data_IF_574372828098
#
_entry.id   IF_574372828098
#
_cell.length_a   1.000
_cell.length_b   1.000
_cell.length_c   1.000
_cell.angle_alpha   90.00
_cell.angle_beta   90.00
_cell.angle_gamma   90.00
#
_symmetry.space_group_name_H-M   'P 1'
#
loop_
_entity.id
_entity.type
_entity.pdbx_description
1 polymer ?
#
# COMPACT_ATOMS: atom_id res chain seq x y z
N UNK A 1 3.82 -43.83 -8.18
CA UNK A 1 4.64 -41.89 -7.97
C UNK A 1 3.49 -41.33 -7.23
N UNK A 2 3.91 -40.78 -6.21
CA UNK A 2 3.15 -40.02 -4.97
C UNK A 2 2.91 -38.43 -5.56
N UNK A 3 2.43 -38.06 -6.11
CA UNK A 3 1.93 -36.87 -6.38
C UNK A 3 2.51 -35.47 -5.14
N UNK A 4 3.52 -35.10 -5.21
CA UNK A 4 4.22 -33.89 -4.41
C UNK A 4 2.66 -33.01 -4.10
N UNK A 5 2.59 -33.08 -2.19
CA UNK A 5 1.65 -31.93 -2.16
C UNK A 5 1.32 -30.57 -2.88
N UNK A 6 0.12 -30.14 -2.78
CA UNK A 6 0.31 -28.77 -3.76
C UNK A 6 0.87 -27.82 -3.25
N UNK A 7 1.00 -27.16 -1.65
CA UNK A 7 1.61 -26.38 -1.31
C UNK A 7 2.87 -26.40 -1.14
N UNK A 8 4.29 -27.45 -1.02
CA UNK A 8 5.15 -27.51 -1.60
C UNK A 8 5.50 -27.12 -3.48
N UNK A 9 4.54 -27.80 -4.07
CA UNK A 9 4.38 -26.99 -5.59
C UNK A 9 4.90 -25.45 -5.21
N UNK A 10 3.79 -24.98 -4.78
CA UNK A 10 3.39 -23.46 -5.14
C UNK A 10 4.54 -22.74 -3.98
N UNK A 11 5.13 -23.40 -3.24
CA UNK A 11 6.18 -22.56 -2.25
C UNK A 11 7.46 -22.82 -3.21
N UNK A 12 7.86 -23.90 -3.76
CA UNK A 12 8.76 -23.76 -5.28
C UNK A 12 8.91 -22.88 -6.12
N UNK A 13 7.58 -23.09 -6.66
CA UNK A 13 7.14 -21.95 -7.77
C UNK A 13 7.40 -20.68 -7.33
N UNK A 14 7.29 -20.24 -6.06
CA UNK A 14 7.03 -18.85 -5.58
C UNK A 14 8.24 -18.39 -4.95
N UNK A 15 9.58 -19.30 -5.00
CA UNK A 15 10.99 -19.37 -4.16
C UNK A 15 11.57 -19.14 -5.56
N UNK A 16 11.34 -19.82 -6.83
CA UNK A 16 11.85 -19.81 -8.05
C UNK A 16 11.50 -18.55 -8.99
N UNK A 17 10.37 -17.96 -9.00
CA UNK A 17 10.11 -16.12 -9.18
C UNK A 17 10.75 -15.56 -8.49
N UNK A 18 10.82 -15.38 -7.08
CA UNK A 18 11.53 -14.31 -6.28
C UNK A 18 12.77 -14.52 -6.23
N UNK A 19 13.36 -15.79 -6.78
CA UNK A 19 14.78 -15.47 -7.02
C UNK A 19 15.12 -15.03 -8.33
N UNK A 20 14.56 -15.60 -9.58
CA UNK A 20 14.94 -14.73 -10.77
C UNK A 20 14.63 -13.18 -10.36
N UNK A 21 13.95 -12.63 -9.89
CA UNK A 21 13.16 -10.72 -9.66
C UNK A 21 13.72 -10.29 -8.32
N UNK A 22 13.96 -11.16 -7.52
CA UNK A 22 15.48 -10.17 -6.83
C UNK A 22 16.89 -10.96 -6.68
N UNK A 23 17.88 -10.43 -6.74
CA UNK A 23 19.08 -10.53 -6.87
C UNK A 23 19.30 -11.45 -5.47
N UNK A 24 19.91 -12.94 -5.55
CA UNK A 24 20.91 -13.24 -4.57
C UNK A 24 21.54 -12.44 -4.19
N UNK A 25 22.04 -12.56 -2.51
CA UNK A 25 22.65 -11.46 -1.95
C UNK A 25 22.34 -10.25 -1.35
N UNK A 26 21.33 -9.80 -2.27
CA UNK A 26 20.54 -8.25 -2.02
C UNK A 26 19.94 -8.23 -0.78
N UNK A 27 18.85 -9.20 -0.61
CA UNK A 27 17.87 -9.59 0.50
C UNK A 27 17.63 -10.53 0.81
N UNK A 28 17.98 -10.76 1.94
CA UNK A 28 17.25 -11.92 2.87
C UNK A 28 16.28 -12.01 2.94
N UNK A 29 15.14 -12.92 2.01
CA UNK A 29 13.98 -13.51 1.61
C UNK A 29 13.67 -15.02 2.34
N UNK A 30 12.43 -14.59 2.67
CA UNK A 30 11.72 -15.57 3.30
C UNK A 30 10.18 -15.95 2.30
N UNK A 31 9.75 -17.03 2.45
CA UNK A 31 8.57 -17.38 1.42
C UNK A 31 7.41 -18.22 2.04
N UNK A 32 6.55 -17.56 2.64
CA UNK A 32 5.24 -18.50 2.72
C UNK A 32 3.99 -18.29 2.38
N UNK A 33 3.78 -19.64 2.16
CA UNK A 33 2.90 -20.52 1.75
C UNK A 33 1.50 -20.99 2.59
N UNK A 34 0.57 -20.37 2.87
CA UNK A 34 -0.62 -20.10 4.24
C UNK A 34 -1.69 -20.42 3.52
N UNK A 35 -2.40 -21.52 4.28
CA UNK A 35 -3.98 -22.26 3.40
C UNK A 35 -4.77 -21.37 4.40
N UNK A 36 -5.95 -20.82 4.17
CA UNK A 36 -7.06 -20.19 4.70
C UNK A 36 -7.62 -18.69 4.27
N UNK A 37 -8.24 -17.79 4.37
CA UNK A 37 -8.56 -16.60 4.63
C UNK A 37 -7.34 -15.28 4.45
N UNK A 38 -7.34 -15.01 3.34
CA UNK A 38 -5.90 -14.61 2.76
C UNK A 38 -5.63 -13.44 3.74
N UNK A 39 -6.97 -12.27 4.04
CA UNK A 39 -6.90 -10.71 4.46
C UNK A 39 -6.90 -11.10 6.13
N UNK A 40 -7.19 -12.41 6.47
CA UNK A 40 -6.88 -12.99 8.14
C UNK A 40 -5.43 -13.23 8.53
N UNK A 41 -5.14 -14.04 7.45
CA UNK A 41 -3.78 -14.93 7.95
C UNK A 41 -2.39 -13.39 7.25
N UNK A 42 -2.66 -12.37 6.07
CA UNK A 42 -1.83 -11.37 6.33
C UNK A 42 -1.85 -10.33 7.41
N UNK A 43 -2.88 -10.39 8.29
CA UNK A 43 -2.95 -9.57 9.11
C UNK A 43 -2.46 -10.17 10.76
N UNK A 44 -2.56 -11.63 10.77
CA UNK A 44 -1.99 -12.18 11.70
C UNK A 44 -0.59 -12.24 11.58
N UNK A 45 0.09 -12.76 10.51
CA UNK A 45 1.01 -12.94 10.07
C UNK A 45 2.21 -11.33 9.96
N UNK A 46 1.43 -10.43 9.67
CA UNK A 46 2.03 -9.31 9.67
C UNK A 46 2.83 -8.79 11.00
N UNK A 47 1.80 -9.18 12.43
CA UNK A 47 1.83 -9.06 13.80
C UNK A 47 2.83 -9.55 14.02
N UNK A 48 2.72 -11.28 13.49
CA UNK A 48 3.70 -12.18 14.54
C UNK A 48 5.09 -12.13 13.70
N UNK A 49 5.21 -11.19 12.69
CA UNK A 49 6.75 -11.31 11.97
C UNK A 49 7.06 -9.84 12.13
N UNK A 50 6.23 -8.79 13.01
CA UNK A 50 6.63 -7.38 13.34
C UNK A 50 7.05 -6.67 11.94
N UNK A 51 6.17 -6.51 11.08
CA UNK A 51 5.65 -6.27 9.51
C UNK A 51 5.97 -4.66 10.16
N UNK A 52 6.86 -4.06 9.70
CA UNK A 52 6.75 -2.76 9.54
C UNK A 52 6.41 -1.73 8.30
N UNK A 53 6.61 -2.44 6.80
CA UNK A 53 6.08 -2.17 5.82
C UNK A 53 5.17 -3.12 4.88
N UNK A 54 4.15 -3.35 4.96
CA UNK A 54 3.58 -4.32 3.78
C UNK A 54 3.36 -3.60 2.07
N UNK A 55 3.82 -4.51 1.31
CA UNK A 55 3.98 -3.94 -0.14
C UNK A 55 3.06 -5.20 -0.83
N UNK A 56 1.69 -4.13 -1.15
CA UNK A 56 0.42 -5.15 -1.77
C UNK A 56 0.39 -4.21 -3.68
N UNK A 57 0.41 -5.79 -4.32
CA UNK A 57 -0.35 -5.34 -5.45
C UNK A 57 -1.30 -5.12 -5.60
N UNK A 58 -1.45 -3.78 -6.41
CA UNK A 58 -3.19 -3.34 -6.73
C UNK A 58 -3.48 -4.44 -8.26
N UNK A 59 -4.59 -5.21 -7.93
CA UNK A 59 -5.11 -5.83 -8.86
C UNK A 59 -6.15 -5.15 -9.49
N UNK A 60 -6.03 -5.21 -10.58
CA UNK A 60 -7.07 -4.47 -11.80
C UNK A 60 -8.48 -4.82 -11.30
N UNK A 61 -9.72 -3.81 -11.48
CA UNK A 61 -10.54 -4.16 -10.81
C UNK A 61 -10.99 -5.27 -11.85
N UNK A 62 -10.67 -5.65 -12.87
CA UNK A 62 -11.19 -6.81 -13.81
C UNK A 62 -10.88 -8.37 -13.64
N UNK A 63 -9.30 -8.24 -13.23
CA UNK A 63 -9.20 -9.41 -12.21
C UNK A 63 -8.91 -9.53 -10.64
N UNK A 64 -10.60 -9.19 -10.17
CA UNK A 64 -11.17 -9.41 -8.94
C UNK A 64 -11.14 -8.12 -7.91
N UNK A 65 -11.80 -8.12 -6.96
CA UNK A 65 -12.36 -6.80 -6.30
C UNK A 65 -11.26 -6.22 -5.12
N UNK A 66 -10.02 -7.36 -4.98
CA UNK A 66 -9.16 -7.15 -4.11
C UNK A 66 -9.80 -6.43 -2.66
N UNK A 67 -10.73 -7.22 -1.97
CA UNK A 67 -11.16 -7.22 -1.09
C UNK A 67 -10.41 -7.66 0.10
N UNK A 68 -9.27 -8.85 -0.24
CA UNK A 68 -7.93 -8.94 0.96
C UNK A 68 -7.30 -7.93 1.17
N UNK A 69 -6.80 -7.20 0.29
CA UNK A 69 -6.12 -6.11 0.50
C UNK A 69 -6.30 -5.06 0.93
N UNK A 70 -7.53 -4.87 0.40
CA UNK A 70 -8.72 -3.74 1.54
C UNK A 70 -8.98 -3.67 2.52
N UNK A 71 -9.43 -5.30 2.61
CA UNK A 71 -9.23 -5.52 4.55
C UNK A 71 -8.28 -5.16 5.30
N UNK A 72 -6.79 -5.72 4.73
CA UNK A 72 -5.79 -5.83 5.09
C UNK A 72 -5.12 -4.27 5.60
N UNK A 73 -5.40 -3.51 4.18
CA UNK A 73 -5.48 -2.19 4.73
C UNK A 73 -6.21 -0.88 5.78
N UNK A 74 -7.55 -1.50 6.01
CA UNK A 74 -8.01 -1.30 7.24
C UNK A 74 -8.20 -1.38 8.67
N UNK A 75 -7.04 -2.59 8.64
CA UNK A 75 -6.73 -3.23 9.73
C UNK A 75 -4.92 -3.53 9.66
N UNK A 76 -4.60 -3.36 9.22
CA UNK A 76 -3.00 -3.20 9.50
C UNK A 76 -2.41 -2.63 10.61
N UNK A 77 -1.34 -3.68 11.04
CA UNK A 77 -0.62 -2.94 12.27
C UNK A 77 0.57 -2.00 11.72
N UNK A 78 0.77 -1.99 10.47
CA UNK A 78 2.19 -1.86 9.66
C UNK A 78 1.49 -0.54 8.46
N UNK A 79 2.40 0.34 8.08
CA UNK A 79 2.41 1.34 6.69
C UNK A 79 2.07 0.28 5.86
N UNK A 80 1.34 0.87 4.90
CA UNK A 80 0.75 -0.09 3.50
C UNK A 80 1.16 0.92 2.28
N UNK A 81 1.62 -0.04 1.49
CA UNK A 81 1.99 0.19 0.10
C UNK A 81 1.65 -0.16 -0.89
N UNK A 82 0.89 0.55 -1.83
CA UNK A 82 0.56 -0.20 -2.97
C UNK A 82 0.83 -0.18 -4.30
N UNK A 83 1.15 -1.19 -4.85
CA UNK A 83 1.71 -1.01 -5.84
C UNK A 83 0.98 -1.11 -7.42
N UNK A 84 0.64 -0.09 -8.44
CA UNK A 84 -0.19 -0.55 -9.35
C UNK A 84 0.80 -1.51 -10.32
N UNK A 85 -0.13 -2.48 -11.32
CA UNK A 85 0.54 -3.44 -12.08
C UNK A 85 1.36 -2.48 -12.90
N UNK A 86 1.14 -1.64 -13.09
CA UNK A 86 2.14 -0.47 -14.52
C UNK A 86 3.77 -0.53 -14.12
N UNK A 87 4.46 -0.81 -15.73
CA UNK A 87 5.67 -0.76 -15.19
C UNK A 87 6.20 0.48 -14.68
N UNK A 88 7.38 0.02 -13.64
CA UNK A 88 8.26 0.86 -12.70
C UNK A 88 8.61 2.29 -13.74
N UNK A 89 8.24 3.42 -13.13
CA UNK A 89 8.39 4.61 -13.29
C UNK A 89 8.99 5.20 -12.07
N UNK A 90 10.69 5.97 -12.84
CA UNK A 90 11.14 6.54 -11.25
C UNK A 90 9.89 7.68 -10.27
N UNK A 91 10.19 7.34 -9.55
CA UNK A 91 9.32 8.24 -8.03
C UNK A 91 9.81 9.59 -8.35
N UNK A 92 9.29 10.45 -9.61
CA UNK A 92 9.81 11.57 -9.11
C UNK A 92 8.66 12.50 -8.74
N UNK A 93 7.65 12.68 -8.27
CA UNK A 93 6.77 13.35 -7.80
C UNK A 93 6.05 12.36 -7.04
N UNK A 94 5.88 13.21 -5.37
CA UNK A 94 5.32 13.15 -4.24
C UNK A 94 4.41 13.76 -4.12
N UNK A 95 2.87 13.35 -3.93
CA UNK A 95 1.35 14.19 -3.39
C UNK A 95 1.28 13.54 -1.86
N UNK A 96 1.15 14.26 -0.91
CA UNK A 96 0.90 13.81 0.00
C UNK A 96 -0.33 14.36 0.48
N UNK A 97 -1.11 14.06 0.65
CA UNK A 97 -2.59 14.57 1.28
C UNK A 97 -2.54 14.91 2.62
N UNK A 98 -2.85 16.26 3.30
CA UNK A 98 -2.65 16.75 4.88
C UNK A 98 -4.02 17.28 5.16
N UNK A 99 -4.25 17.17 6.00
CA UNK A 99 -5.59 17.64 7.04
C UNK A 99 -4.88 18.85 8.33
N UNK A 100 -3.70 18.71 8.29
CA UNK A 100 -2.57 19.65 9.07
C UNK A 100 -2.97 18.88 10.49
N UNK A 101 -3.24 17.51 10.78
CA UNK A 101 -3.08 16.96 12.11
C UNK A 101 -1.50 16.53 12.86
N UNK A 102 -1.54 16.16 13.55
CA UNK A 102 -0.40 15.50 14.20
C UNK A 102 0.29 13.89 12.96
N UNK A 103 -1.09 13.13 12.72
CA UNK A 103 -0.60 12.71 12.00
C UNK A 103 -0.05 12.84 10.55
N UNK A 104 -0.44 13.64 10.10
CA UNK A 104 -0.08 14.37 8.47
C UNK A 104 1.12 15.15 8.82
N UNK A 105 1.69 15.12 9.62
CA UNK A 105 3.12 15.98 10.48
C UNK A 105 3.93 14.95 10.24
N UNK A 106 3.80 13.10 10.42
CA UNK A 106 4.69 12.41 10.89
C UNK A 106 4.36 11.63 9.17
N UNK A 107 3.69 12.23 8.48
CA UNK A 107 3.38 11.44 7.08
C UNK A 107 4.66 12.14 6.19
N UNK A 108 4.83 13.90 6.58
CA UNK A 108 5.57 14.75 5.75
C UNK A 108 6.68 14.37 6.10
N UNK A 109 7.45 13.87 7.67
CA UNK A 109 8.71 13.74 7.72
C UNK A 109 8.97 12.54 6.79
N UNK A 110 8.31 11.66 7.06
CA UNK A 110 8.86 10.03 6.33
C UNK A 110 8.77 10.55 4.53
N UNK A 111 7.56 11.31 3.87
CA UNK A 111 7.82 11.93 2.69
C UNK A 111 9.06 12.45 2.40
N UNK A 112 9.70 13.22 3.03
CA UNK A 112 10.95 14.04 3.25
C UNK A 112 12.08 13.02 2.80
N UNK A 113 12.01 12.54 4.08
CA UNK A 113 13.18 11.11 4.34
C UNK A 113 13.24 10.40 3.05
N UNK A 114 12.00 10.24 2.50
CA UNK A 114 11.97 9.39 1.04
C UNK A 114 12.25 10.13 0.27
N UNK A 115 11.82 10.97 -0.43
CA UNK A 115 12.30 12.35 -1.52
C UNK A 115 14.00 12.56 -1.45
N UNK A 116 14.73 12.26 -0.08
CA UNK A 116 15.98 12.44 -0.20
C UNK A 116 16.58 11.13 -0.54
N UNK A 117 16.05 10.26 -0.04
CA UNK A 117 16.50 8.81 -0.47
C UNK A 117 16.76 8.21 -1.71
N UNK A 118 15.54 8.67 -2.24
CA UNK A 118 14.96 8.36 -3.72
C UNK A 118 15.88 9.03 -5.05
N UNK A 119 16.41 7.95 -6.05
CA UNK A 119 16.95 8.28 -7.16
C UNK A 119 16.57 9.30 -7.63
N UNK A 120 17.26 10.43 -7.94
CA UNK A 120 17.01 11.70 -8.53
C UNK A 120 16.43 12.84 -8.08
N UNK A 121 16.06 14.08 -8.82
CA UNK A 121 15.37 14.91 -7.76
C UNK A 121 13.50 14.60 -7.43
N UNK A 122 13.22 14.37 -6.26
CA UNK A 122 11.60 13.89 -5.90
C UNK A 122 11.06 15.18 -6.09
N UNK A 123 10.07 15.90 -6.57
CA UNK A 123 9.20 17.16 -5.97
C UNK A 123 8.08 16.43 -5.40
N UNK A 124 8.11 17.06 -3.75
CA UNK A 124 7.01 16.93 -2.90
C UNK A 124 6.02 18.36 -3.00
N UNK A 125 4.67 17.49 -2.97
CA UNK A 125 3.54 18.53 -3.28
C UNK A 125 2.74 18.30 -1.68
N UNK A 126 2.04 19.01 -1.12
CA UNK A 126 0.95 19.01 -0.36
C UNK A 126 -0.39 19.06 -0.74
N UNK A 127 -1.24 18.24 -0.55
CA UNK A 127 -2.65 18.88 -0.91
C UNK A 127 -3.76 18.98 0.17
N UNK A 128 -4.05 19.60 0.74
CA UNK A 128 -5.52 19.94 1.07
C UNK A 128 -6.54 20.47 1.00
N UNK A 129 -7.87 19.31 1.27
CA UNK A 129 -8.95 19.93 0.41
C UNK A 129 -10.42 19.98 1.71
N UNK A 130 -10.65 21.36 1.31
CA UNK A 130 -11.79 21.70 2.05
C UNK A 130 -12.90 21.56 1.43
N UNK A 131 -13.87 20.93 2.14
CA UNK A 131 -15.30 21.11 1.94
C UNK A 131 -16.31 22.99 2.20
N UNK A 132 -16.15 23.46 1.54
CA UNK A 132 -16.79 24.68 1.87
C UNK A 132 -18.41 24.37 1.67
N UNK A 133 -19.66 24.59 2.68
CA UNK A 133 -20.65 24.59 2.83
C UNK A 133 -21.36 25.63 1.46
N UNK A 134 -22.30 25.44 0.63
CA UNK A 134 -23.23 26.01 -0.48
C UNK A 134 -23.91 26.81 0.25
N UNK A 135 -23.19 28.12 0.13
CA UNK A 135 -24.45 29.42 0.78
C UNK A 135 -25.20 29.41 -0.71
N UNK A 136 -26.63 29.25 0.16
CA UNK A 136 -28.17 29.47 -0.44
C UNK A 136 -28.09 31.12 -0.40
N UNK A 137 -27.83 31.86 -0.97
CA UNK A 137 -28.61 33.50 -0.40
C UNK A 137 -29.94 33.57 -0.16
N UNK A 138 -29.89 34.04 1.34
CA UNK A 138 -31.50 33.92 1.99
C UNK A 138 -32.32 35.18 1.20
N UNK A 139 -33.26 34.81 0.48
CA UNK A 139 -34.58 36.14 0.00
C UNK A 139 -35.02 36.54 0.97
N UNK A 140 -34.32 37.86 0.84
CA UNK A 140 -34.70 38.70 1.85
C UNK A 140 -36.30 38.98 1.26
N UNK A 141 -37.11 38.90 2.85
CA UNK A 141 -38.10 38.85 2.47
C UNK A 141 -38.99 40.43 2.23
N UNK A 142 -39.54 40.89 1.31
CA UNK A 142 -40.19 41.57 1.42
C UNK A 142 -41.42 42.29 2.44
N UNK A 143 -41.23 42.71 3.49
CA UNK A 143 -42.50 43.70 4.08
C UNK A 143 -43.28 44.45 3.07
N UNK A 144 -44.65 44.14 3.67
CA UNK A 144 -45.51 45.00 3.16
C UNK A 144 -47.12 44.58 4.42
#
# INVERSE_FOLDING_TARGET
MKATPLDERLKKSLEEEVKLKLKPGEFEVDCDVLEGKAGEKLLHWAEVKGVDLAILGRKIPSQGSGVAARRYLRKSPSSVLFVPHQKRQRIARIALATDFSPTSTYALRKVLDWAEKLPGQVKVSLIHVIRCAFWRKGSVGKST
#
